data_IF_301105543955
#
_entry.id   IF_301105543955
#
_cell.length_a   1.000
_cell.length_b   1.000
_cell.length_c   1.000
_cell.angle_alpha   90.00
_cell.angle_beta   90.00
_cell.angle_gamma   90.00
#
_symmetry.space_group_name_H-M   'P 1'
#
loop_
_entity.id
_entity.type
_entity.pdbx_description
1 polymer ?
#
# COMPACT_ATOMS: atom_id res chain seq x y z
N UNK A 1 24.89 -21.54 17.41
CA UNK A 1 24.41 -21.53 18.89
C UNK A 1 22.66 -22.12 18.93
N UNK A 2 22.23 -22.84 19.70
CA UNK A 2 20.86 -23.40 19.10
C UNK A 2 19.85 -22.64 19.37
N UNK A 3 19.07 -23.11 18.25
CA UNK A 3 17.57 -22.56 18.33
C UNK A 3 16.72 -21.90 19.45
N UNK A 4 16.21 -20.96 20.04
CA UNK A 4 15.09 -21.37 20.68
C UNK A 4 14.19 -22.53 21.07
N UNK A 5 14.15 -23.55 19.74
CA UNK A 5 12.70 -24.33 19.60
C UNK A 5 13.47 -25.43 19.42
N UNK A 6 14.71 -25.62 19.32
CA UNK A 6 15.76 -26.77 18.63
C UNK A 6 15.62 -27.87 19.46
N UNK A 7 15.51 -29.01 19.62
CA UNK A 7 15.20 -30.20 20.28
C UNK A 7 16.50 -31.26 20.08
N UNK A 8 17.95 -30.28 19.61
CA UNK A 8 18.98 -31.49 19.99
C UNK A 8 19.31 -32.28 18.73
N UNK A 9 18.57 -31.61 17.86
CA UNK A 9 19.14 -32.55 16.05
C UNK A 9 18.70 -31.41 15.23
N UNK A 10 20.38 -30.58 14.46
CA UNK A 10 20.09 -29.82 13.62
C UNK A 10 19.06 -30.14 12.54
N UNK A 11 18.78 -29.06 12.32
CA UNK A 11 17.85 -29.14 11.25
C UNK A 11 18.28 -29.32 9.95
N UNK A 12 17.53 -29.76 9.10
CA UNK A 12 17.88 -30.30 7.71
C UNK A 12 17.80 -29.07 6.56
N UNK A 13 19.19 -28.61 6.22
CA UNK A 13 19.06 -27.51 5.04
C UNK A 13 17.83 -26.82 4.08
N UNK A 14 17.58 -28.26 3.64
CA UNK A 14 16.55 -28.24 2.66
C UNK A 14 15.28 -27.47 3.56
N UNK A 15 14.72 -28.39 4.54
CA UNK A 15 13.88 -27.61 5.61
C UNK A 15 14.00 -26.09 6.18
N UNK A 16 15.03 -26.08 6.78
CA UNK A 16 15.34 -24.11 6.84
C UNK A 16 14.88 -24.01 5.45
N UNK A 17 15.45 -24.01 4.21
CA UNK A 17 15.43 -22.95 3.46
C UNK A 17 14.22 -23.01 2.60
N UNK A 18 13.09 -23.89 2.89
CA UNK A 18 11.76 -24.16 2.75
C UNK A 18 10.81 -23.48 3.47
N UNK A 19 11.59 -23.46 5.10
CA UNK A 19 10.73 -22.88 6.06
C UNK A 19 10.65 -21.38 6.23
N UNK A 20 12.29 -21.06 6.19
CA UNK A 20 12.52 -19.26 6.11
C UNK A 20 12.11 -19.33 5.11
N UNK A 21 12.31 -19.56 4.02
CA UNK A 21 11.84 -18.95 2.89
C UNK A 21 12.51 -17.76 2.56
N UNK A 22 11.78 -16.51 1.77
CA UNK A 22 12.23 -15.07 1.93
C UNK A 22 12.06 -14.37 3.23
N UNK A 23 11.67 -14.87 4.77
CA UNK A 23 10.99 -13.76 5.44
C UNK A 23 12.22 -12.82 5.64
N UNK A 24 13.77 -13.69 5.73
CA UNK A 24 15.12 -13.04 5.89
C UNK A 24 15.26 -11.62 4.98
N UNK A 25 14.79 -11.82 3.68
CA UNK A 25 14.80 -10.57 2.95
C UNK A 25 13.61 -9.57 3.19
N UNK A 26 12.57 -10.09 3.44
CA UNK A 26 11.14 -9.03 3.68
C UNK A 26 11.28 -8.25 4.85
N UNK A 27 11.88 -9.49 5.98
CA UNK A 27 12.11 -8.46 7.52
C UNK A 27 12.67 -7.78 7.76
N UNK A 28 13.76 -7.40 6.53
CA UNK A 28 14.69 -6.16 6.74
C UNK A 28 14.15 -4.41 7.32
N UNK A 29 12.66 -4.58 6.16
CA UNK A 29 11.73 -3.24 6.97
C UNK A 29 11.06 -3.23 8.21
N UNK A 30 10.96 -4.64 9.18
CA UNK A 30 10.42 -4.53 10.06
C UNK A 30 11.64 -4.11 11.46
N UNK A 31 12.56 -3.97 11.30
CA UNK A 31 13.73 -4.22 12.13
C UNK A 31 13.59 -3.30 13.37
N UNK A 32 13.29 -2.16 12.87
CA UNK A 32 12.66 -0.76 13.34
C UNK A 32 11.43 -1.07 14.53
N UNK A 33 10.42 -1.92 13.80
CA UNK A 33 9.50 -1.82 13.94
C UNK A 33 9.51 -2.69 14.88
N UNK A 34 10.25 -4.22 15.17
CA UNK A 34 10.52 -5.03 15.80
C UNK A 34 10.99 -4.75 17.26
N UNK A 35 12.21 -3.76 17.52
CA UNK A 35 12.57 -2.74 17.95
C UNK A 35 12.01 -2.22 18.91
N UNK A 36 11.02 -1.30 18.82
CA UNK A 36 10.10 -0.91 19.11
C UNK A 36 8.99 -1.47 19.96
N UNK A 37 8.36 -2.82 19.63
CA UNK A 37 7.84 -3.10 20.07
C UNK A 37 8.22 -3.96 21.16
N UNK A 38 9.80 -4.53 20.92
CA UNK A 38 10.53 -5.37 21.82
C UNK A 38 10.93 -4.49 23.53
N UNK A 39 11.23 -3.28 22.86
CA UNK A 39 11.32 -2.15 24.25
C UNK A 39 9.97 -1.89 24.86
N UNK A 40 8.90 -1.32 23.99
CA UNK A 40 7.50 -1.21 24.84
C UNK A 40 7.68 -2.72 25.81
N UNK A 41 7.49 -3.73 25.40
CA UNK A 41 7.51 -4.96 25.98
C UNK A 41 8.43 -5.09 27.52
N UNK A 42 9.85 -4.72 27.35
CA UNK A 42 10.46 -5.07 28.13
C UNK A 42 10.58 -3.78 29.14
N UNK A 43 9.77 -2.33 29.05
CA UNK A 43 9.55 -1.47 29.72
C UNK A 43 8.34 -1.80 30.42
N UNK A 44 7.24 -2.22 29.86
CA UNK A 44 6.02 -3.34 30.80
C UNK A 44 6.26 -4.20 31.39
N UNK A 45 7.46 -5.27 31.19
CA UNK A 45 7.55 -6.42 32.27
C UNK A 45 8.30 -5.69 33.35
N UNK A 46 9.12 -4.74 33.01
CA UNK A 46 9.90 -3.91 34.43
C UNK A 46 8.54 -3.00 35.21
N UNK A 47 7.89 -2.49 34.81
CA UNK A 47 6.68 -1.85 35.19
C UNK A 47 5.93 -3.19 36.19
N UNK A 48 5.78 -4.28 35.43
CA UNK A 48 5.35 -5.01 36.43
C UNK A 48 5.95 -6.12 37.43
N UNK A 49 7.44 -5.45 37.45
CA UNK A 49 8.14 -6.49 38.21
C UNK A 49 8.73 -7.44 38.11
N UNK A 50 8.14 -8.00 36.53
CA UNK A 50 8.89 -9.17 35.58
C UNK A 50 10.18 -9.54 35.33
N UNK A 51 10.58 -8.45 35.29
CA UNK A 51 12.38 -8.23 35.29
C UNK A 51 13.00 -7.06 36.04
N UNK A 52 14.13 -6.52 36.39
CA UNK A 52 14.42 -5.95 37.28
C UNK A 52 14.81 -4.72 36.44
N UNK A 53 14.95 -3.44 36.80
CA UNK A 53 14.88 -1.78 36.11
C UNK A 53 16.28 -1.65 35.63
N UNK A 54 17.29 -2.60 35.54
CA UNK A 54 18.97 -2.71 35.28
C UNK A 54 18.63 -4.00 33.89
N UNK A 55 17.86 -5.08 33.89
CA UNK A 55 17.60 -6.03 32.60
C UNK A 55 17.12 -5.01 31.60
N UNK A 56 15.63 -4.08 32.40
CA UNK A 56 15.06 -3.44 31.36
C UNK A 56 16.30 -2.58 30.14
N UNK A 57 16.91 -1.74 31.08
CA UNK A 57 17.45 -0.79 30.42
C UNK A 57 18.62 -1.51 29.73
N UNK A 58 19.22 -2.54 30.16
CA UNK A 58 20.11 -2.98 29.06
C UNK A 58 19.57 -3.58 28.11
N UNK A 59 18.44 -3.78 28.02
CA UNK A 59 17.70 -4.46 27.03
C UNK A 59 17.29 -3.71 26.20
N UNK A 60 16.67 -2.53 26.60
CA UNK A 60 16.57 -1.39 25.39
C UNK A 60 17.89 -1.08 25.15
N UNK A 61 19.07 -0.66 26.18
CA UNK A 61 19.96 0.11 25.15
C UNK A 61 21.06 -0.74 24.02
N UNK A 62 20.32 -2.27 24.63
CA UNK A 62 21.27 -3.03 23.53
C UNK A 62 20.25 -2.98 22.12
N UNK A 63 18.91 -3.02 21.95
CA UNK A 63 17.98 -2.62 21.10
C UNK A 63 17.98 -1.70 20.18
N UNK A 64 18.55 -0.89 20.74
CA UNK A 64 18.87 0.81 20.34
C UNK A 64 19.88 0.53 19.49
N UNK A 65 21.18 -0.39 20.30
CA UNK A 65 22.39 0.26 19.30
C UNK A 65 22.31 -1.11 17.87
N UNK A 66 21.43 -2.14 18.30
CA UNK A 66 21.70 -3.50 17.66
C UNK A 66 20.18 -2.50 15.96
N UNK A 67 19.51 -1.88 16.22
CA UNK A 67 18.82 -0.79 14.98
C UNK A 67 19.65 0.22 14.87
N UNK A 68 20.60 0.59 15.15
CA UNK A 68 21.69 1.38 15.37
C UNK A 68 22.54 0.96 14.10
N UNK A 69 23.03 -0.18 14.41
CA UNK A 69 24.32 -1.24 13.64
C UNK A 69 23.42 -1.38 12.31
N UNK A 70 22.67 -2.36 12.34
CA UNK A 70 21.35 -2.53 11.25
C UNK A 70 21.55 -1.24 10.20
N UNK A 71 20.87 0.11 10.34
CA UNK A 71 21.05 0.97 9.99
C UNK A 71 22.06 1.56 8.92
N UNK A 72 23.35 1.12 9.81
CA UNK A 72 24.86 1.60 9.27
C UNK A 72 25.35 0.25 8.47
N UNK A 73 24.53 -0.79 7.88
CA UNK A 73 24.45 -2.17 7.55
C UNK A 73 25.94 -3.16 8.25
N UNK A 74 25.81 -2.87 9.17
CA UNK A 74 27.25 -3.73 10.32
C UNK A 74 26.55 -5.14 10.69
N UNK A 75 25.34 -5.27 10.23
CA UNK A 75 24.61 -6.55 10.33
C UNK A 75 23.42 -6.78 9.18
N UNK A 76 23.46 -7.77 8.89
CA UNK A 76 22.19 -8.18 8.07
C UNK A 76 21.49 -9.40 8.86
N UNK A 77 20.11 -9.61 8.16
CA UNK A 77 18.96 -10.92 8.80
C UNK A 77 19.60 -11.78 7.87
N UNK A 78 20.10 -12.87 8.29
CA UNK A 78 20.43 -14.05 7.13
C UNK A 78 19.75 -15.29 7.47
N UNK A 79 19.68 -16.17 6.42
CA UNK A 79 18.83 -17.68 5.98
C UNK A 79 19.48 -18.24 7.21
N UNK A 80 20.18 -18.06 8.60
CA UNK A 80 20.36 -19.27 9.53
C UNK A 80 19.06 -18.34 10.63
N UNK A 81 19.14 -17.07 10.37
CA UNK A 81 18.30 -16.36 11.58
C UNK A 81 16.51 -17.12 11.43
N UNK A 82 16.42 -17.03 10.20
CA UNK A 82 15.08 -17.00 9.56
C UNK A 82 14.68 -15.31 9.26
N UNK A 83 14.19 -14.94 10.39
CA UNK A 83 13.89 -13.90 10.67
C UNK A 83 14.43 -13.20 11.01
N UNK A 84 13.75 -11.51 11.41
CA UNK A 84 13.94 -10.25 12.48
C UNK A 84 13.90 -10.42 13.82
N UNK A 85 13.02 -11.51 14.17
CA UNK A 85 13.17 -11.82 15.45
C UNK A 85 14.14 -12.58 15.84
N UNK A 86 14.26 -13.87 15.43
CA UNK A 86 15.29 -14.90 16.16
C UNK A 86 16.62 -13.91 15.88
N UNK A 87 16.79 -13.11 14.65
CA UNK A 87 18.26 -12.10 14.28
C UNK A 87 18.29 -11.13 15.86
N UNK A 88 16.95 -10.64 15.84
CA UNK A 88 17.14 -9.59 16.91
C UNK A 88 17.78 -10.08 18.32
N UNK A 89 16.93 -11.28 18.61
CA UNK A 89 17.28 -11.94 19.69
C UNK A 89 18.19 -12.55 20.61
N UNK A 90 18.97 -13.20 19.09
CA UNK A 90 20.24 -13.71 19.38
C UNK A 90 21.05 -12.92 19.22
N UNK A 91 21.27 -11.81 18.40
CA UNK A 91 22.17 -11.06 18.96
C UNK A 91 22.30 -10.07 19.95
N UNK A 92 21.28 -9.67 20.64
CA UNK A 92 20.64 -9.01 21.83
C UNK A 92 21.42 -9.93 23.03
N UNK A 93 21.16 -11.83 23.17
CA UNK A 93 21.84 -12.34 23.94
C UNK A 93 23.43 -12.60 23.88
N UNK A 94 24.09 -12.46 22.57
CA UNK A 94 25.46 -12.44 22.23
C UNK A 94 26.04 -11.19 22.72
N UNK A 95 25.27 -10.15 22.82
CA UNK A 95 25.49 -8.79 23.58
C UNK A 95 25.56 -8.13 25.37
N UNK A 96 24.85 -9.02 25.33
CA UNK A 96 24.32 -8.81 26.73
C UNK A 96 23.95 -9.85 27.61
N UNK A 97 24.23 -10.98 26.88
CA UNK A 97 24.67 -12.35 27.75
C UNK A 97 22.69 -12.76 28.17
N UNK A 98 22.71 -13.43 29.44
CA UNK A 98 21.54 -14.22 30.00
C UNK A 98 20.51 -13.25 29.87
N UNK A 99 20.83 -11.57 30.54
CA UNK A 99 19.59 -10.56 30.31
C UNK A 99 19.21 -10.68 28.79
N UNK A 100 19.71 -10.73 27.89
CA UNK A 100 18.96 -10.52 26.19
C UNK A 100 17.72 -11.46 26.45
N UNK A 101 18.01 -12.86 26.92
CA UNK A 101 16.89 -14.00 27.04
C UNK A 101 16.20 -13.38 27.95
N UNK A 102 15.99 -12.55 28.73
CA UNK A 102 14.44 -11.96 29.55
C UNK A 102 13.83 -11.40 29.16
N UNK A 103 13.82 -10.51 27.93
CA UNK A 103 12.78 -10.26 26.68
C UNK A 103 11.83 -11.12 26.50
N UNK A 104 12.32 -12.54 26.14
CA UNK A 104 11.30 -13.39 25.84
C UNK A 104 9.76 -13.64 26.71
N UNK A 105 10.11 -13.00 27.99
CA UNK A 105 8.97 -13.50 29.07
C UNK A 105 7.81 -13.14 28.70
N UNK A 106 6.49 -14.20 28.27
CA UNK A 106 5.40 -13.68 28.13
C UNK A 106 4.93 -13.48 26.51
N UNK A 107 6.15 -13.57 25.81
CA UNK A 107 5.52 -13.55 24.46
C UNK A 107 5.99 -14.75 23.79
N UNK A 108 5.35 -14.37 22.71
CA UNK A 108 5.36 -15.51 21.36
C UNK A 108 6.09 -14.77 20.31
N UNK A 109 6.84 -15.43 19.28
CA UNK A 109 7.12 -14.99 18.04
C UNK A 109 5.73 -14.49 17.40
N UNK A 110 4.06 -15.22 17.49
CA UNK A 110 3.12 -14.85 16.87
C UNK A 110 2.93 -13.44 17.10
N UNK A 111 2.29 -13.16 18.39
CA UNK A 111 2.27 -11.11 18.43
C UNK A 111 3.41 -10.75 18.15
N UNK A 112 5.02 -11.02 18.49
CA UNK A 112 5.83 -10.02 18.14
C UNK A 112 6.12 -9.75 16.72
N UNK A 113 5.70 -10.70 15.79
CA UNK A 113 5.55 -10.51 14.47
C UNK A 113 4.24 -9.91 13.91
N UNK A 114 3.34 -10.23 14.19
CA UNK A 114 2.07 -9.13 14.16
C UNK A 114 2.03 -7.77 14.67
N UNK A 115 2.69 -7.79 15.79
CA UNK A 115 3.14 -6.33 16.44
C UNK A 115 4.07 -5.46 15.63
N UNK A 116 5.05 -5.72 15.04
CA UNK A 116 5.98 -5.45 14.26
C UNK A 116 5.25 -4.89 12.64
N UNK A 117 4.33 -6.20 12.25
CA UNK A 117 3.99 -5.77 11.12
C UNK A 117 2.98 -4.58 10.84
N UNK A 118 1.96 -5.12 12.48
CA UNK A 118 0.90 -3.48 12.33
C UNK A 118 1.29 -2.15 12.19
N UNK A 119 2.26 -2.18 13.55
CA UNK A 119 3.66 -0.85 13.12
C UNK A 119 3.28 -0.32 12.08
N UNK A 120 4.33 -1.34 11.09
CA UNK A 120 4.52 -1.05 9.75
C UNK A 120 3.39 -0.44 9.03
N UNK A 121 2.37 -1.54 8.96
CA UNK A 121 1.43 -0.98 7.92
C UNK A 121 0.89 -0.21 8.52
N UNK A 122 0.44 0.21 9.62
CA UNK A 122 -0.25 1.69 9.91
C UNK A 122 0.84 3.44 9.36
N UNK A 123 1.80 2.65 9.42
CA UNK A 123 2.98 3.97 9.03
C UNK A 123 2.80 4.29 7.32
N UNK A 124 2.73 2.38 6.54
CA UNK A 124 2.73 2.74 5.51
C UNK A 124 1.28 2.97 4.90
N UNK A 125 0.34 3.10 5.43
CA UNK A 125 -1.12 3.24 4.88
C UNK A 125 -1.37 5.18 5.29
N UNK A 126 -0.35 5.53 5.82
CA UNK A 126 -0.16 6.94 6.07
C UNK A 126 0.64 7.28 5.07
N UNK A 127 1.78 6.54 4.83
CA UNK A 127 2.52 7.51 3.58
C UNK A 127 2.06 7.40 2.51
N UNK A 128 1.39 6.12 2.14
CA UNK A 128 0.56 6.16 0.98
C UNK A 128 -0.88 7.45 0.82
N UNK A 129 -1.55 7.09 1.87
CA UNK A 129 -2.19 8.29 1.73
C UNK A 129 -1.77 10.01 1.54
N UNK A 130 -0.26 10.15 2.10
CA UNK A 130 0.29 11.33 1.66
C UNK A 130 0.49 11.78 0.14
N UNK A 131 1.13 10.41 -0.27
CA UNK A 131 1.53 10.27 -1.92
C UNK A 131 0.10 10.81 -2.68
N UNK A 132 -0.76 9.78 -2.47
CA UNK A 132 -2.11 10.22 -3.16
C UNK A 132 -2.49 11.43 -2.86
N UNK A 133 -2.33 12.64 -1.76
CA UNK A 133 -2.80 14.04 -1.99
C UNK A 133 -1.64 14.51 -2.21
N UNK A 134 -0.07 14.38 -2.66
CA UNK A 134 0.35 15.06 -3.85
C UNK A 134 0.26 14.87 -5.41
N UNK A 135 -0.59 13.35 -5.69
CA UNK A 135 -0.80 13.24 -6.57
C UNK A 135 -1.33 14.00 -7.12
N UNK A 136 -2.56 14.13 -6.19
CA UNK A 136 -4.05 15.52 -6.32
C UNK A 136 -3.46 16.73 -6.46
N UNK A 137 -2.38 16.93 -5.63
CA UNK A 137 -1.56 18.29 -6.18
C UNK A 137 -1.14 18.44 -7.92
N UNK A 138 -0.66 17.26 -7.75
CA UNK A 138 0.15 17.67 -9.19
C UNK A 138 -1.13 17.43 -10.60
N UNK A 139 -2.55 17.04 -9.71
CA UNK A 139 -3.49 16.70 -11.06
C UNK A 139 -4.13 18.41 -11.08
N UNK A 140 -3.99 19.02 -9.56
CA UNK A 140 -4.72 20.14 -9.71
C UNK A 140 -3.84 21.26 -10.29
N UNK A 141 -2.34 21.17 -10.24
CA UNK A 141 -1.84 22.00 -10.93
C UNK A 141 -1.97 21.80 -12.93
N UNK A 142 -2.03 21.10 -12.74
CA UNK A 142 -2.60 20.70 -14.18
C UNK A 142 -3.50 21.16 -14.76
N UNK A 143 -4.78 21.11 -13.74
CA UNK A 143 -6.15 21.78 -14.09
C UNK A 143 -5.55 22.81 -14.21
N UNK A 144 -5.26 23.74 -13.63
CA UNK A 144 -5.04 25.42 -13.14
C UNK A 144 -3.52 25.32 -14.31
N UNK A 145 -2.91 24.81 -14.69
CA UNK A 145 -2.04 25.78 -16.12
C UNK A 145 -3.24 25.21 -17.78
N UNK A 146 -4.00 24.15 -17.57
CA UNK A 146 -5.04 23.74 -18.52
C UNK A 146 -5.71 23.58 -18.58
N UNK A 147 -6.43 23.98 -17.61
CA UNK A 147 -7.82 23.54 -17.43
C UNK A 147 -9.27 24.11 -18.64
N UNK A 148 -8.62 25.19 -18.97
CA UNK A 148 -9.71 25.71 -20.45
C UNK A 148 -9.54 24.66 -21.56
N UNK A 149 -8.40 24.16 -21.44
CA UNK A 149 -8.25 23.00 -22.74
C UNK A 149 -9.79 22.39 -23.35
N UNK A 150 -10.36 22.94 -24.57
CA UNK A 150 -11.89 21.64 -24.64
C UNK A 150 -11.09 20.44 -25.09
N UNK A 151 -11.87 19.18 -24.44
CA UNK A 151 -11.55 18.02 -25.15
C UNK A 151 -12.68 17.10 -25.37
N UNK A 152 -13.09 16.49 -26.55
CA UNK A 152 -14.05 15.86 -26.49
C UNK A 152 -14.60 14.55 -25.71
N UNK A 153 -15.37 14.60 -24.88
CA UNK A 153 -16.05 13.65 -23.95
C UNK A 153 -16.39 12.58 -24.68
N UNK A 154 -16.05 11.08 -24.26
CA UNK A 154 -15.84 9.94 -24.70
C UNK A 154 -17.56 9.11 -24.12
N UNK A 155 -18.21 8.59 -24.84
CA UNK A 155 -18.79 7.12 -24.48
C UNK A 155 -18.85 6.32 -25.83
N UNK A 156 -18.57 4.74 -25.72
CA UNK A 156 -18.55 3.57 -26.25
C UNK A 156 -17.18 3.81 -27.00
N UNK A 157 -16.35 4.56 -27.06
CA UNK A 157 -15.21 4.49 -27.76
C UNK A 157 -15.81 6.13 -28.86
N UNK A 158 -16.75 6.89 -28.75
CA UNK A 158 -17.30 7.88 -29.82
C UNK A 158 -17.75 9.25 -29.01
N UNK A 159 -17.39 10.04 -29.38
CA UNK A 159 -17.55 11.24 -29.41
C UNK A 159 -18.98 11.72 -28.68
N UNK A 160 -19.08 12.08 -27.84
CA UNK A 160 -20.35 12.30 -27.26
C UNK A 160 -20.87 13.77 -26.54
N UNK A 161 -20.12 14.37 -25.92
CA UNK A 161 -20.22 15.64 -24.87
C UNK A 161 -19.25 16.43 -25.27
N UNK A 162 -18.93 18.20 -25.40
CA UNK A 162 -17.84 18.94 -24.70
C UNK A 162 -17.41 18.27 -23.44
N UNK A 163 -16.45 18.61 -23.26
CA UNK A 163 -15.39 18.07 -21.61
C UNK A 163 -14.63 19.22 -21.96
N UNK A 164 -13.58 19.23 -20.70
CA UNK A 164 -12.01 20.00 -21.01
C UNK A 164 -11.39 18.99 -19.83
N UNK A 165 -10.00 19.66 -20.42
CA UNK A 165 -9.36 19.35 -18.91
C UNK A 165 -9.45 19.49 -17.99
N UNK A 166 -9.86 20.59 -17.25
CA UNK A 166 -10.34 20.66 -16.16
C UNK A 166 -11.37 19.72 -15.52
N UNK A 167 -12.40 19.44 -16.39
CA UNK A 167 -13.38 18.06 -15.77
C UNK A 167 -12.48 16.93 -16.08
N UNK A 168 -11.74 16.96 -16.62
CA UNK A 168 -11.15 15.07 -16.66
C UNK A 168 -10.25 14.89 -15.65
N UNK A 169 -9.60 15.92 -15.02
CA UNK A 169 -8.91 15.93 -13.86
C UNK A 169 -9.76 16.52 -12.77
N UNK A 170 -11.02 16.71 -12.72
CA UNK A 170 -11.53 16.76 -11.31
C UNK A 170 -12.14 15.01 -10.80
N UNK A 171 -12.41 14.55 -12.41
CA UNK A 171 -12.89 13.41 -12.31
C UNK A 171 -11.96 12.61 -11.41
N UNK A 172 -10.92 12.10 -11.67
CA UNK A 172 -9.61 11.75 -11.14
C UNK A 172 -9.32 12.19 -10.00
N UNK A 173 -9.00 13.30 -9.82
CA UNK A 173 -9.04 14.27 -8.26
C UNK A 173 -9.84 13.31 -7.46
N UNK A 174 -11.31 13.01 -7.68
CA UNK A 174 -12.61 12.90 -7.26
C UNK A 174 -11.93 11.03 -6.57
N UNK A 175 -11.94 10.66 -7.76
CA UNK A 175 -11.46 8.79 -7.75
C UNK A 175 -9.98 8.87 -6.51
N UNK A 176 -9.38 9.90 -6.62
CA UNK A 176 -7.97 9.70 -5.68
C UNK A 176 -8.38 10.53 -4.18
N UNK A 177 -9.13 11.25 -3.75
CA UNK A 177 -9.75 11.65 -2.60
C UNK A 177 -10.50 10.82 -2.26
N UNK A 178 -11.47 10.06 -2.95
CA UNK A 178 -12.15 8.61 -2.09
C UNK A 178 -10.59 7.82 -1.93
N UNK A 179 -9.97 7.40 -2.64
CA UNK A 179 -9.28 6.60 -2.72
C UNK A 179 -7.62 6.62 -1.35
N UNK A 180 -7.71 7.87 -0.80
CA UNK A 180 -6.95 8.33 0.89
C UNK A 180 -8.09 8.55 1.58
N UNK A 181 -8.95 8.36 1.36
CA UNK A 181 -9.62 8.39 2.25
C UNK A 181 -9.86 6.63 2.76
N UNK A 182 -10.07 6.02 1.52
CA UNK A 182 -9.82 4.46 1.97
C UNK A 182 -9.00 3.79 2.72
N UNK A 183 -7.46 4.50 2.46
CA UNK A 183 -6.42 4.18 3.27
C UNK A 183 -6.60 4.53 4.49
N UNK A 184 -7.01 5.74 4.69
CA UNK A 184 -6.91 6.70 6.43
C UNK A 184 -8.48 5.76 6.76
N UNK A 185 -8.89 4.95 6.20
CA UNK A 185 -10.16 4.35 7.20
C UNK A 185 -9.84 3.03 6.93
N UNK A 186 -8.93 2.36 6.67
CA UNK A 186 -8.34 0.82 6.43
C UNK A 186 -7.31 0.40 8.02
N UNK A 187 -7.07 1.81 8.50
CA UNK A 187 -5.85 2.05 9.75
C UNK A 187 -6.85 1.84 10.88
N UNK A 188 -8.51 1.71 11.04
CA UNK A 188 -9.09 1.16 12.30
C UNK A 188 -9.04 -0.34 12.42
N UNK A 189 -8.19 -0.24 11.30
CA UNK A 189 -8.77 -2.60 11.22
C UNK A 189 -7.10 -2.96 11.89
N UNK A 190 -6.25 -2.30 11.36
CA UNK A 190 -4.76 -2.16 11.55
C UNK A 190 -4.05 -1.57 13.06
N UNK A 191 -4.52 -0.53 13.84
CA UNK A 191 -4.42 0.39 14.98
C UNK A 191 -4.91 -1.03 16.06
N UNK A 192 -4.89 -1.92 16.41
CA UNK A 192 -4.84 -2.23 17.34
C UNK A 192 -3.76 -3.47 17.75
N UNK A 193 -3.10 -2.80 19.15
CA UNK A 193 -2.00 -4.12 19.49
C UNK A 193 -2.34 -5.15 19.70
N UNK A 194 -1.73 -5.97 19.31
CA UNK A 194 -1.63 -7.55 19.63
C UNK A 194 -0.92 -8.14 20.47
N UNK A 195 0.40 -7.12 21.21
CA UNK A 195 1.22 -7.72 22.45
C UNK A 195 0.67 -8.21 23.00
N UNK A 196 0.87 -9.23 23.77
CA UNK A 196 0.79 -9.97 25.25
C UNK A 196 -0.39 -10.07 24.74
N UNK A 197 -0.62 -11.01 23.61
CA UNK A 197 -1.28 -12.09 23.20
C UNK A 197 -0.76 -13.55 22.96
N UNK A 198 0.03 -13.83 23.08
CA UNK A 198 1.35 -14.60 22.90
C UNK A 198 1.15 -15.36 21.76
N UNK A 199 0.70 -16.45 21.95
CA UNK A 199 0.66 -18.11 21.41
C UNK A 199 -1.10 -17.88 20.86
N UNK A 200 -1.82 -16.56 21.40
CA UNK A 200 -3.13 -16.43 20.70
C UNK A 200 -3.92 -16.57 21.67
N UNK A 201 -3.76 -17.15 22.78
CA UNK A 201 -4.63 -17.26 24.24
C UNK A 201 -4.32 -16.49 25.47
N UNK A 202 -3.35 -15.64 25.29
CA UNK A 202 -2.74 -14.67 26.35
C UNK A 202 -1.74 -15.74 27.26
N UNK A 203 -1.38 -15.11 28.95
CA UNK A 203 -0.46 -15.57 29.69
C UNK A 203 -1.10 -15.83 31.27
N UNK A 204 -1.80 -17.00 30.87
CA UNK A 204 -2.14 -17.21 32.41
C UNK A 204 -1.18 -17.23 33.15
N UNK A 205 -1.51 -16.37 34.66
CA UNK A 205 0.03 -16.67 35.38
C UNK A 205 0.69 -15.45 35.43
N UNK A 206 0.67 -14.76 34.15
CA UNK A 206 1.54 -13.44 34.08
C UNK A 206 0.44 -12.28 34.08
N UNK A 207 0.84 -11.36 35.17
CA UNK A 207 0.42 -10.11 34.47
C UNK A 207 0.85 -9.14 33.88
N UNK A 208 0.59 -9.27 32.35
CA UNK A 208 1.43 -8.32 31.13
C UNK A 208 0.22 -7.25 31.12
N UNK A 209 1.03 -6.13 31.23
CA UNK A 209 -0.14 -4.77 31.09
C UNK A 209 0.13 -4.93 29.65
N UNK A 210 -1.67 -4.83 28.71
CA UNK A 210 -1.01 -5.11 27.23
C UNK A 210 -1.88 -3.57 26.74
N UNK A 211 -2.52 -2.74 28.35
CA UNK A 211 -3.28 -1.12 27.83
C UNK A 211 -1.52 -0.34 28.03
N UNK A 212 -0.62 -0.85 28.72
CA UNK A 212 0.73 0.28 28.74
C UNK A 212 1.34 0.32 27.53
N UNK A 213 1.41 -1.10 26.96
CA UNK A 213 1.79 -1.44 25.70
C UNK A 213 1.28 -1.07 24.57
N UNK A 214 -0.50 -0.56 24.24
CA UNK A 214 -1.06 0.29 23.66
C UNK A 214 -0.39 1.58 23.97
N UNK A 215 -0.61 2.31 24.87
CA UNK A 215 -0.19 3.25 25.04
C UNK A 215 1.04 3.58 24.20
N UNK A 216 1.80 3.03 24.64
CA UNK A 216 3.64 2.84 24.34
C UNK A 216 3.92 3.23 23.19
N UNK A 217 3.28 1.77 22.32
CA UNK A 217 3.36 1.70 20.99
C UNK A 217 2.13 2.99 19.60
N UNK A 218 1.70 3.60 20.28
CA UNK A 218 0.49 4.42 20.04
C UNK A 218 -0.60 3.52 19.17
N UNK A 219 -1.19 2.43 19.54
CA UNK A 219 -2.05 2.19 18.90
C UNK A 219 -3.48 2.42 19.34
N UNK A 220 -4.50 2.35 18.85
CA UNK A 220 -5.45 3.59 18.87
C UNK A 220 -6.53 2.20 19.69
N UNK A 221 -6.18 0.87 20.25
CA UNK A 221 -7.13 0.49 21.78
C UNK A 221 -6.00 -1.44 21.62
N UNK A 222 -6.31 -1.50 22.80
CA UNK A 222 -5.75 -3.11 22.67
C UNK A 222 -7.10 -4.08 22.00
N UNK A 223 -6.31 -4.89 20.77
CA UNK A 223 -7.19 -5.93 20.28
C UNK A 223 -7.63 -7.25 21.71
N UNK A 224 -8.87 -7.07 21.61
CA UNK A 224 -9.58 -8.08 22.76
C UNK A 224 -10.41 -8.81 22.02
N UNK A 225 -11.00 -9.59 22.65
CA UNK A 225 -10.52 -10.64 23.34
C UNK A 225 -9.08 -11.59 22.55
N UNK A 226 -8.08 -12.09 23.63
CA UNK A 226 -6.83 -12.51 22.76
C UNK A 226 -6.65 -13.78 21.99
N UNK A 227 -7.90 -13.98 21.77
CA UNK A 227 -7.84 -14.75 20.82
C UNK A 227 -8.17 -14.75 19.55
N UNK A 228 -8.83 -13.08 19.36
CA UNK A 228 -9.28 -12.10 18.23
C UNK A 228 -7.84 -11.84 17.05
N UNK A 229 -6.93 -11.91 18.27
CA UNK A 229 -5.68 -11.71 17.53
C UNK A 229 -4.93 -12.17 16.48
N UNK A 230 -5.14 -13.70 16.42
CA UNK A 230 -4.82 -14.79 15.30
C UNK A 230 -5.85 -14.70 14.09
N UNK A 231 -7.57 -14.49 14.80
CA UNK A 231 -8.26 -14.46 14.10
C UNK A 231 -8.35 -13.38 12.88
N UNK A 232 -7.40 -12.26 13.83
CA UNK A 232 -7.60 -10.55 12.58
C UNK A 232 -6.72 -11.25 11.22
N UNK A 233 -5.87 -12.31 11.85
CA UNK A 233 -4.74 -12.08 10.91
C UNK A 233 -5.23 -12.58 9.09
N UNK A 234 -4.55 -11.84 8.03
CA UNK A 234 -5.42 -11.60 6.92
C UNK A 234 -6.22 -10.72 6.53
N UNK A 235 -7.34 -10.39 7.84
CA UNK A 235 -7.95 -8.85 7.50
C UNK A 235 -7.65 -8.07 6.93
N UNK A 236 -6.79 -7.44 8.34
CA UNK A 236 -6.13 -6.10 7.99
C UNK A 236 -4.85 -5.86 6.62
N UNK A 237 -4.15 -7.06 6.30
CA UNK A 237 -3.46 -6.82 5.26
C UNK A 237 -4.50 -6.93 4.19
N UNK A 238 -5.55 -7.79 3.76
CA UNK A 238 -6.43 -7.99 2.47
C UNK A 238 -7.37 -6.56 3.06
N UNK A 239 -7.48 -6.32 3.55
CA UNK A 239 -8.36 -4.85 3.84
C UNK A 239 -7.13 -3.65 2.84
N UNK A 240 -5.86 -3.54 3.24
CA UNK A 240 -5.05 -2.77 2.87
C UNK A 240 -4.81 -2.78 1.31
N UNK A 241 -4.44 -4.28 0.85
CA UNK A 241 -4.49 -4.64 -0.36
C UNK A 241 -5.99 -3.95 -1.48
N UNK A 242 -6.82 -4.35 -0.26
CA UNK A 242 -8.00 -3.70 -1.54
C UNK A 242 -8.32 -2.41 -1.91
N UNK A 243 -7.36 -1.55 -0.36
CA UNK A 243 -7.97 -0.05 -1.14
C UNK A 243 -6.75 -0.19 -2.28
N UNK A 244 -5.48 -0.82 -1.91
CA UNK A 244 -4.45 -0.41 -2.46
C UNK A 244 -4.82 -1.04 -4.13
N UNK A 245 -5.69 -1.71 -4.42
CA UNK A 245 -6.18 -2.65 -5.66
C UNK A 245 -7.37 -1.50 -6.36
N UNK A 246 -7.96 -0.59 -5.74
CA UNK A 246 -8.86 0.61 -6.24
C UNK A 246 -8.49 1.47 -6.71
N UNK A 247 -7.09 1.92 -5.46
CA UNK A 247 -5.66 3.10 -6.42
C UNK A 247 -5.45 2.16 -7.21
N UNK A 248 -4.58 1.79 -7.57
CA UNK A 248 -3.81 1.15 -8.65
C UNK A 248 -5.03 1.12 -9.95
N UNK A 249 -6.44 0.74 -9.63
CA UNK A 249 -7.07 0.78 -10.65
C UNK A 249 -7.22 1.97 -10.90
N UNK A 250 -7.48 3.04 -10.23
CA UNK A 250 -7.99 4.27 -11.11
C UNK A 250 -6.97 5.23 -11.74
N UNK A 251 -5.58 4.67 -11.37
CA UNK A 251 -4.36 5.07 -11.73
C UNK A 251 -4.12 4.03 -13.05
N UNK A 252 -4.42 2.56 -13.50
CA UNK A 252 -4.82 2.33 -14.32
C UNK A 252 -5.60 2.74 -15.61
N UNK A 253 -7.12 3.56 -14.96
CA UNK A 253 -7.26 4.23 -15.80
C UNK A 253 -7.15 5.68 -16.50
N UNK A 254 -6.44 6.12 -15.44
CA UNK A 254 -6.00 7.58 -16.06
C UNK A 254 -4.84 7.19 -16.89
N UNK A 255 -3.88 5.94 -16.72
CA UNK A 255 -3.02 5.92 -17.58
C UNK A 255 -3.44 5.22 -18.85
N UNK A 256 -4.55 4.46 -19.05
CA UNK A 256 -4.84 4.21 -20.37
C UNK A 256 -5.63 5.31 -21.31
N UNK A 257 -6.69 6.37 -20.40
CA UNK A 257 -6.70 7.87 -20.83
C UNK A 257 -5.36 8.53 -21.53
N UNK A 258 -4.45 8.34 -20.58
CA UNK A 258 -3.40 9.19 -21.22
C UNK A 258 -2.41 8.71 -22.54
N UNK A 259 -2.17 7.07 -22.46
CA UNK A 259 -2.12 6.47 -23.62
C UNK A 259 -2.61 6.59 -25.15
N UNK A 260 -4.20 6.86 -24.65
CA UNK A 260 -4.82 6.68 -25.89
C UNK A 260 -4.57 8.65 -26.79
N UNK A 261 -4.08 9.51 -25.65
CA UNK A 261 -3.93 10.93 -25.59
C UNK A 261 -2.91 10.82 -26.45
N UNK A 262 -1.97 10.08 -26.42
CA UNK A 262 -0.57 10.05 -26.55
C UNK A 262 0.20 9.36 -27.69
N UNK A 263 -1.64 8.68 -28.50
CA UNK A 263 -0.98 7.84 -30.10
C UNK A 263 -0.95 9.13 -30.74
N UNK A 264 -0.02 9.03 -31.99
CA UNK A 264 0.14 9.56 -33.05
C UNK A 264 -1.20 9.88 -33.69
N UNK A 265 -1.85 9.58 -33.87
CA UNK A 265 -3.30 9.62 -34.00
C UNK A 265 -4.16 10.40 -33.51
N UNK A 266 -4.35 10.68 -32.13
CA UNK A 266 -4.78 12.05 -31.19
C UNK A 266 -3.52 13.17 -31.13
N UNK A 267 -2.65 12.46 -31.02
CA UNK A 267 -0.97 13.71 -30.25
C UNK A 267 -2.28 14.89 -29.33
N UNK A 268 -3.47 14.18 -28.55
CA UNK A 268 -3.75 15.75 -27.47
C UNK A 268 -2.40 15.59 -26.98
N UNK A 269 -1.91 15.29 -26.24
CA UNK A 269 -0.91 15.50 -25.40
C UNK A 269 0.56 15.82 -25.73
N UNK A 270 2.01 15.93 -25.13
CA UNK A 270 3.19 15.79 -25.39
C UNK A 270 3.45 14.98 -23.79
N UNK A 271 4.30 14.29 -23.55
CA UNK A 271 5.41 13.75 -22.83
C UNK A 271 6.65 14.56 -22.57
N UNK A 272 7.06 14.75 -21.40
CA UNK A 272 8.30 15.27 -21.81
C UNK A 272 9.62 14.39 -21.94
N UNK A 273 10.63 14.71 -22.78
CA UNK A 273 11.78 13.85 -23.23
C UNK A 273 12.32 12.85 -21.80
N UNK A 274 11.82 12.96 -20.64
CA UNK A 274 12.67 12.26 -19.45
C UNK A 274 12.11 11.06 -18.91
N UNK A 275 10.63 11.11 -19.41
CA UNK A 275 9.63 9.85 -19.01
C UNK A 275 9.22 9.46 -20.42
N UNK A 276 9.65 9.05 -21.57
CA UNK A 276 9.70 8.40 -22.64
C UNK A 276 11.42 7.41 -22.89
N UNK A 277 11.19 6.61 -23.61
CA UNK A 277 12.36 5.85 -23.95
C UNK A 277 11.95 5.76 -25.03
N UNK A 278 13.38 5.43 -25.57
CA UNK A 278 13.86 5.34 -27.35
C UNK A 278 13.38 3.81 -27.60
N UNK A 279 13.61 3.65 -29.32
CA UNK A 279 13.78 2.16 -29.76
C UNK A 279 15.19 1.97 -29.99
N UNK A 280 15.80 1.03 -30.39
CA UNK A 280 16.91 0.73 -30.47
C UNK A 280 17.17 0.50 -31.98
N UNK A 281 16.31 0.34 -32.29
CA UNK A 281 16.09 0.39 -34.15
C UNK A 281 15.51 1.74 -35.08
N UNK A 282 14.33 2.44 -34.33
CA UNK A 282 13.60 3.35 -35.05
C UNK A 282 13.78 4.67 -33.84
N UNK A 283 15.24 5.58 -34.00
CA UNK A 283 15.39 6.86 -33.68
C UNK A 283 14.39 7.76 -33.37
N UNK A 284 13.22 7.91 -34.38
CA UNK A 284 12.24 8.47 -33.85
C UNK A 284 10.78 8.43 -33.28
N UNK A 285 11.00 6.97 -32.50
CA UNK A 285 10.17 6.57 -31.56
C UNK A 285 10.41 6.70 -30.33
N UNK A 286 9.77 7.31 -29.47
CA UNK A 286 9.13 7.60 -28.35
C UNK A 286 8.29 6.97 -27.66
N UNK A 287 9.22 6.22 -26.54
CA UNK A 287 7.67 5.32 -26.19
C UNK A 287 7.20 5.77 -24.59
N UNK A 288 5.93 5.42 -24.37
CA UNK A 288 5.14 6.54 -23.29
C UNK A 288 5.22 4.95 -22.33
N UNK A 289 6.49 4.08 -22.33
CA UNK A 289 7.01 3.05 -20.95
C UNK A 289 6.13 2.84 -19.84
N UNK A 290 6.59 4.07 -19.02
CA UNK A 290 5.70 4.45 -17.36
C UNK A 290 4.31 4.17 -17.97
N UNK A 291 3.69 4.72 -18.47
CA UNK A 291 1.92 4.50 -18.81
C UNK A 291 1.61 2.89 -18.75
N UNK A 292 2.52 2.60 -19.74
CA UNK A 292 2.14 1.21 -19.74
C UNK A 292 2.21 0.22 -18.57
N UNK A 293 3.16 0.68 -18.22
CA UNK A 293 3.49 -0.23 -16.89
C UNK A 293 2.43 -0.12 -15.84
N UNK A 294 2.35 1.38 -15.55
CA UNK A 294 0.85 2.06 -14.28
C UNK A 294 -0.36 1.08 -14.72
N UNK A 295 -0.52 1.08 -16.69
CA UNK A 295 -1.52 0.33 -16.67
C UNK A 295 -1.43 -0.83 -16.05
N UNK A 296 -0.65 -1.51 -16.49
CA UNK A 296 -0.61 -2.97 -16.00
C UNK A 296 -0.17 -3.34 -14.29
N UNK A 297 -0.01 -2.41 -13.19
CA UNK A 297 0.21 -2.60 -12.19
C UNK A 297 -1.46 -2.49 -11.52
N UNK A 298 -2.23 -2.49 -11.91
CA UNK A 298 -3.52 -2.90 -11.36
C UNK A 298 -3.32 -4.30 -10.99
N UNK A 299 -3.04 -5.24 -12.57
CA UNK A 299 -3.36 -6.49 -12.53
C UNK A 299 -2.45 -7.35 -11.35
N UNK A 300 -1.16 -6.30 -10.85
CA UNK A 300 -0.74 -7.18 -9.83
C UNK A 300 -0.83 -6.72 -8.62
N UNK A 301 -1.56 -6.04 -8.47
CA UNK A 301 -2.39 -5.33 -7.04
C UNK A 301 -3.77 -6.36 -6.85
N UNK A 302 -4.48 -6.79 -7.66
CA UNK A 302 -5.30 -7.86 -8.22
C UNK A 302 -4.94 -8.96 -7.61
N UNK A 303 -3.52 -9.87 -8.39
CA UNK A 303 -2.93 -11.03 -7.67
C UNK A 303 -2.43 -10.83 -6.26
N UNK A 304 -1.47 -10.20 -5.53
CA UNK A 304 -1.92 -9.71 -4.52
C UNK A 304 -2.70 -9.95 -3.52
N UNK A 305 -3.76 -9.26 -3.87
CA UNK A 305 -4.82 -9.16 -3.08
C UNK A 305 -5.94 -10.86 -2.85
N UNK A 306 -6.31 -11.56 -4.09
CA UNK A 306 -6.17 -12.50 -4.33
C UNK A 306 -5.34 -13.96 -3.58
N UNK A 307 -4.19 -13.77 -3.79
CA UNK A 307 -3.35 -14.78 -2.98
C UNK A 307 -3.18 -14.74 -1.35
N UNK A 308 -3.75 -13.26 -0.31
CA UNK A 308 -4.08 -13.33 0.69
C UNK A 308 -5.09 -13.73 0.98
N UNK A 309 -6.14 -13.51 0.54
CA UNK A 309 -7.43 -13.93 0.47
C UNK A 309 -7.66 -15.29 0.26
N UNK A 310 -6.59 -16.10 -0.59
CA UNK A 310 -6.57 -17.85 -0.73
C UNK A 310 -5.77 -18.46 0.30
N UNK A 311 -5.09 -17.77 1.31
CA UNK A 311 -4.14 -17.72 1.94
C UNK A 311 -4.77 -18.32 3.60
N UNK A 312 -5.81 -17.51 3.30
CA UNK A 312 -6.40 -17.54 4.59
C UNK A 312 -7.99 -18.08 5.13
N UNK A 313 -8.66 -18.31 3.22
CA UNK A 313 -9.82 -18.71 3.42
C UNK A 313 -10.17 -20.25 4.30
N UNK A 314 -9.36 -20.93 4.74
CA UNK A 314 -9.48 -22.58 4.93
C UNK A 314 -8.98 -22.72 6.38
N UNK A 315 -7.99 -21.65 7.57
CA UNK A 315 -7.26 -21.87 8.37
C UNK A 315 -8.33 -22.14 9.49
N UNK A 316 -8.24 -22.88 10.01
CA UNK A 316 -9.00 -23.06 11.76
C UNK A 316 -8.71 -21.76 12.72
N UNK A 317 -9.55 -21.67 13.39
CA UNK A 317 -8.79 -20.60 14.32
C UNK A 317 -7.37 -20.92 14.92
N UNK A 318 -6.55 -19.72 15.77
CA UNK A 318 -5.42 -19.97 16.30
C UNK A 318 -4.40 -19.86 14.87
N UNK A 319 -2.81 -19.79 15.88
CA UNK A 319 -2.00 -19.50 14.36
C UNK A 319 -1.54 -20.59 13.39
N UNK A 320 -1.25 -20.36 12.60
CA UNK A 320 -1.00 -21.21 11.18
C UNK A 320 0.10 -20.49 10.61
N UNK A 321 1.52 -21.35 10.22
CA UNK A 321 2.58 -20.80 9.50
C UNK A 321 2.37 -20.21 8.26
N UNK A 322 0.85 -20.75 7.51
CA UNK A 322 0.60 -20.12 6.21
C UNK A 322 0.58 -18.87 6.10
N UNK A 323 0.36 -18.13 7.24
CA UNK A 323 0.26 -16.53 7.68
C UNK A 323 1.79 -16.19 7.43
N UNK A 324 3.08 -16.57 7.43
CA UNK A 324 3.85 -16.37 6.71
C UNK A 324 4.07 -16.04 5.29
N UNK A 325 3.30 -16.49 4.67
CA UNK A 325 2.95 -16.25 3.00
C UNK A 325 2.40 -15.15 2.81
N UNK A 326 2.05 -14.26 3.76
CA UNK A 326 0.70 -12.91 3.26
C UNK A 326 2.04 -12.10 3.31
N UNK A 327 3.37 -11.79 3.71
CA UNK A 327 4.61 -10.47 3.80
C UNK A 327 4.59 -10.51 2.62
N UNK A 328 4.88 -11.38 1.31
CA UNK A 328 5.33 -11.25 0.38
C UNK A 328 4.06 -10.35 -0.84
N UNK A 329 2.94 -11.02 -0.68
CA UNK A 329 2.20 -10.19 -1.57
C UNK A 329 1.90 -8.57 -1.26
N UNK A 330 1.51 -8.68 0.18
CA UNK A 330 1.73 -7.37 0.94
C UNK A 330 2.67 -6.00 0.64
N UNK A 331 3.80 -6.69 0.92
CA UNK A 331 5.03 -5.70 0.71
C UNK A 331 5.36 -5.44 -0.83
N UNK A 332 5.06 -6.19 -1.79
CA UNK A 332 4.59 -6.21 -3.34
C UNK A 332 3.75 -4.92 -3.66
N UNK A 333 2.58 -5.23 -2.95
CA UNK A 333 1.40 -4.77 -3.54
C UNK A 333 1.84 -2.84 -3.03
N UNK A 334 2.49 -3.11 -1.90
CA UNK A 334 2.75 -1.36 -0.94
C UNK A 334 3.64 -1.10 -2.04
N UNK A 335 4.67 -1.43 -2.17
CA UNK A 335 6.06 -0.67 -2.80
C UNK A 335 5.68 -0.15 -4.15
N UNK A 336 4.96 -1.38 -5.16
CA UNK A 336 4.45 -0.99 -6.26
C UNK A 336 3.10 0.33 -6.10
N UNK A 337 2.42 0.03 -5.48
CA UNK A 337 1.64 1.44 -5.28
C UNK A 337 2.24 2.90 -4.88
N UNK A 338 3.13 2.62 -4.11
CA UNK A 338 4.12 3.67 -3.89
C UNK A 338 4.88 4.40 -4.90
N UNK A 339 5.36 3.60 -6.00
CA UNK A 339 6.24 3.54 -6.93
C UNK A 339 5.21 4.27 -8.20
N UNK A 340 3.97 3.73 -8.04
CA UNK A 340 3.09 3.56 -9.39
C UNK A 340 2.78 5.08 -8.88
N UNK A 341 2.14 5.45 -7.73
CA UNK A 341 1.70 7.12 -7.35
C UNK A 341 2.32 7.95 -7.22
N UNK A 342 3.77 8.02 -7.32
CA UNK A 342 4.78 8.76 -7.17
C UNK A 342 5.16 9.14 -8.90
N UNK A 343 5.51 8.20 -9.43
CA UNK A 343 5.76 8.47 -10.89
C UNK A 343 4.40 9.14 -11.72
N UNK A 344 3.43 8.92 -11.45
CA UNK A 344 2.23 9.11 -11.92
C UNK A 344 2.17 10.95 -11.98
N UNK A 345 2.69 11.45 -10.38
CA UNK A 345 2.66 12.26 -10.27
C UNK A 345 3.08 12.96 -11.04
N UNK A 346 4.92 12.94 -10.81
CA UNK A 346 6.05 13.30 -11.45
C UNK A 346 5.95 13.45 -13.03
N UNK A 347 5.16 12.43 -13.72
CA UNK A 347 4.59 12.80 -15.11
C UNK A 347 3.44 13.69 -15.56
N UNK A 348 2.95 13.67 -14.62
CA UNK A 348 1.81 14.83 -14.66
C UNK A 348 2.37 16.47 -14.71
N UNK A 349 3.72 16.41 -13.99
CA UNK A 349 4.50 17.50 -14.36
C UNK A 349 5.22 18.13 -15.41
N UNK A 350 5.34 17.52 -16.16
CA UNK A 350 6.14 17.03 -17.39
C UNK A 350 4.86 17.36 -18.86
N UNK A 351 3.68 16.45 -18.48
CA UNK A 351 2.51 16.47 -19.33
C UNK A 351 2.23 17.94 -19.91
N UNK A 352 1.51 18.16 -20.76
CA UNK A 352 0.91 19.48 -21.69
C UNK A 352 -0.15 18.43 -22.59
N UNK A 353 -1.41 19.25 -22.57
CA UNK A 353 -2.13 19.03 -23.82
C UNK A 353 -1.75 20.01 -24.69
N UNK A 354 -2.06 20.09 -26.21
CA UNK A 354 -2.12 20.12 -27.66
C UNK A 354 -3.58 20.76 -28.03
N UNK A 355 -3.89 21.84 -27.79
CA UNK A 355 -5.40 22.35 -28.26
C UNK A 355 -5.39 22.05 -29.90
N UNK A 356 -4.24 22.54 -30.35
CA UNK A 356 -4.08 22.50 -32.15
C UNK A 356 -4.30 21.15 -32.37
N UNK A 357 -4.27 20.21 -31.67
CA UNK A 357 -4.24 18.41 -32.06
C UNK A 357 -5.88 18.39 -31.68
N UNK A 358 -6.61 19.13 -31.13
CA UNK A 358 -8.15 18.47 -30.35
C UNK A 358 -9.01 18.72 -31.40
N UNK A 359 -9.51 18.25 -31.82
CA UNK A 359 -10.76 18.77 -33.07
C UNK A 359 -12.25 18.33 -32.01
N UNK A 360 -12.95 19.36 -32.17
CA UNK A 360 -14.10 18.90 -31.31
C UNK A 360 -15.56 18.65 -32.42
N UNK A 361 -16.45 17.47 -32.77
CA UNK A 361 -17.13 17.90 -34.06
C UNK A 361 -18.26 18.34 -33.53
N UNK A 362 -18.90 18.79 -34.35
CA UNK A 362 -20.19 19.69 -34.29
C UNK A 362 -21.28 18.60 -33.52
N UNK A 363 -21.66 17.31 -33.84
CA UNK A 363 -22.26 16.84 -33.21
C UNK A 363 -22.27 16.28 -31.44
N UNK A 364 -20.85 16.93 -30.50
CA UNK A 364 -20.98 16.78 -29.16
C UNK A 364 -22.16 18.32 -28.80
N UNK A 365 -22.19 19.03 -29.38
CA UNK A 365 -23.59 20.21 -29.53
C UNK A 365 -24.70 19.36 -29.28
N UNK A 366 -25.32 18.69 -30.25
CA UNK A 366 -26.53 18.44 -30.72
C UNK A 366 -27.53 18.20 -29.36
N UNK A 367 -27.05 17.93 -28.21
CA UNK A 367 -27.78 17.50 -26.77
C UNK A 367 -28.06 19.31 -26.21
N UNK A 368 -27.06 19.94 -26.18
CA UNK A 368 -27.37 20.97 -26.12
C UNK A 368 -28.01 22.03 -26.66
N UNK A 369 -28.10 21.77 -28.09
CA UNK A 369 -28.94 22.57 -28.74
C UNK A 369 -30.34 22.20 -28.66
N UNK A 370 -30.81 20.79 -28.41
CA UNK A 370 -32.18 20.21 -28.12
C UNK A 370 -32.64 20.97 -27.00
N UNK A 371 -31.62 20.92 -26.13
CA UNK A 371 -32.03 21.58 -24.78
C UNK A 371 -32.10 23.13 -24.74
N UNK A 372 -31.76 23.78 -25.84
CA UNK A 372 -32.27 25.34 -25.97
C UNK A 372 -33.36 25.16 -27.06
N UNK A 373 -33.93 24.76 -27.71
CA UNK A 373 -34.53 24.30 -28.30
C UNK A 373 -36.39 24.02 -27.07
N UNK A 374 -36.08 23.13 -26.13
CA UNK A 374 -37.08 22.81 -25.26
C UNK A 374 -37.29 24.19 -24.26
N UNK A 375 -36.09 25.06 -24.27
CA UNK A 375 -36.55 26.11 -23.45
C UNK A 375 -36.43 27.24 -24.01
N UNK A 376 -36.50 27.43 -25.31
CA UNK A 376 -36.86 28.96 -26.02
C UNK A 376 -38.05 28.57 -26.79
N UNK A 377 -38.24 27.33 -27.36
CA UNK A 377 -39.68 27.05 -28.28
C UNK A 377 -40.68 26.40 -27.51
N UNK A 378 -40.54 25.77 -25.92
CA UNK A 378 -41.45 25.33 -24.97
C UNK A 378 -41.95 23.92 -25.69
N UNK A 379 -41.16 22.93 -26.61
CA UNK A 379 -41.57 21.86 -27.46
C UNK A 379 -41.06 20.65 -26.67
N UNK A 380 -41.55 19.65 -26.20
CA UNK A 380 -41.16 18.15 -25.62
C UNK A 380 -39.67 17.52 -26.07
N UNK A 381 -38.52 17.22 -25.09
CA UNK A 381 -37.52 16.83 -25.18
C UNK A 381 -37.19 16.03 -26.82
N UNK A 382 -38.35 15.01 -27.03
CA UNK A 382 -38.15 13.98 -28.05
C UNK A 382 -38.52 14.55 -29.56
N UNK A 383 -39.35 15.65 -29.30
CA UNK A 383 -39.68 16.51 -30.77
C UNK A 383 -38.44 17.18 -31.22
N UNK A 384 -37.71 17.86 -29.88
CA UNK A 384 -36.21 18.82 -30.23
C UNK A 384 -35.38 18.11 -30.52
N UNK A 385 -35.50 16.42 -29.81
CA UNK A 385 -34.12 15.69 -30.07
C UNK A 385 -34.73 15.53 -31.53
N UNK A 386 -35.79 14.44 -32.03
CA UNK A 386 -36.16 14.43 -33.59
C UNK A 386 -35.50 15.62 -34.87
N UNK A 387 -36.36 16.57 -33.86
CA UNK A 387 -35.37 17.91 -34.53
C UNK A 387 -33.81 18.15 -35.23
N UNK A 388 -32.97 18.43 -34.07
CA UNK A 388 -31.88 18.00 -34.10
C UNK A 388 -31.55 16.92 -35.03
N UNK A 389 -31.57 15.51 -34.60
CA UNK A 389 -31.13 14.20 -35.15
C UNK A 389 -31.17 14.02 -36.76
N UNK A 390 -32.31 14.89 -37.22
CA UNK A 390 -32.22 15.19 -38.84
C UNK A 390 -30.91 16.28 -38.97
N UNK A 391 -30.45 16.78 -38.71
CA UNK A 391 -29.03 17.73 -39.20
C UNK A 391 -27.65 16.68 -38.94
N UNK A 392 -27.68 15.73 -37.98
CA UNK A 392 -26.59 14.56 -38.41
C UNK A 392 -26.69 13.82 -38.53
N UNK A 393 -27.91 13.12 -38.85
CA UNK A 393 -28.29 11.79 -39.98
C UNK A 393 -27.61 11.83 -41.22
N UNK A 394 -26.44 11.26 -41.12
CA UNK A 394 -25.88 10.90 -42.73
C UNK A 394 -26.38 10.18 -43.63
#
# INVERSE_FOLDING_TARGET
MSRLWEKGLPLDERVLRYTAGEDHLLDARLVSYDVRGSIAHAEMLSAQNLISDADCTAICDGLRALESGFGKGEWHISLEDEDVHTALESRLTESIGETGGRLHLGRSRNDQVLTALRLYLRDAALDLAGRVENLRTAIADLANRQGDVELPGYTHMQHAMPSSVALWCGGFDEGFADAADGLKAVRARIDKNPLGSAAGYGTPGLPLDREMTTDKLGFASTQSPVTAVQLSRGKAESALLFEITLLLQDLSRMASDLLLFYTQEFAYISLAAEVTTGSSIMPQKRNPDVLELLRASSATAHACLDEALMITAKLPSGYHRDLQRLKAPLFRSIDLAVDSVDIMAYLLEGLAFQPENIELDDGIFATAEAYSLVREDGIPFRDAYRKIAKRYAK
#
